data_IF_365496547029
#
_entry.id   IF_365496547029
#
_cell.length_a   1.000
_cell.length_b   1.000
_cell.length_c   1.000
_cell.angle_alpha   90.00
_cell.angle_beta   90.00
_cell.angle_gamma   90.00
#
_symmetry.space_group_name_H-M   'P 1'
#
loop_
_entity.id
_entity.type
_entity.pdbx_description
1 polymer ?
#
# COMPACT_ATOMS: atom_id res chain seq x y z
N UNK A 1 12.54 17.75 17.22
CA UNK A 1 11.29 16.90 16.94
C UNK A 1 10.25 17.65 16.90
N UNK A 2 8.81 17.25 15.70
CA UNK A 2 7.68 18.11 16.10
C UNK A 2 6.99 17.41 17.25
N UNK A 3 6.03 18.51 17.96
CA UNK A 3 5.44 17.65 18.89
C UNK A 3 4.79 16.82 18.97
N UNK A 4 3.45 16.61 17.67
CA UNK A 4 3.31 15.18 16.94
C UNK A 4 3.62 13.90 16.97
N UNK A 5 4.81 14.39 17.32
CA UNK A 5 5.98 12.85 17.31
C UNK A 5 6.57 12.27 19.01
N UNK A 6 6.01 13.20 19.60
CA UNK A 6 6.54 13.27 21.00
C UNK A 6 5.20 13.54 22.55
N UNK A 7 5.91 12.48 23.15
CA UNK A 7 4.50 12.50 24.40
C UNK A 7 6.14 12.41 25.78
N UNK A 8 4.93 12.75 27.14
CA UNK A 8 6.05 12.83 28.25
C UNK A 8 6.91 11.57 28.12
N UNK A 9 5.93 10.40 27.49
CA UNK A 9 6.28 8.81 27.73
C UNK A 9 7.18 8.59 26.52
N UNK A 10 7.35 8.77 25.42
CA UNK A 10 8.28 8.74 24.43
C UNK A 10 8.13 9.91 23.10
N UNK A 11 9.15 9.73 22.67
CA UNK A 11 9.64 10.28 21.23
C UNK A 11 9.98 9.69 19.94
N UNK A 12 9.32 9.88 18.99
CA UNK A 12 9.37 9.45 17.83
C UNK A 12 10.63 10.12 16.54
N UNK A 13 11.76 9.42 16.76
CA UNK A 13 13.05 9.08 16.19
C UNK A 13 12.75 9.27 14.39
N UNK A 14 11.51 8.55 14.32
CA UNK A 14 11.52 8.08 12.44
C UNK A 14 10.41 8.00 11.97
N UNK A 15 10.17 8.38 10.93
CA UNK A 15 8.84 8.32 10.23
C UNK A 15 8.93 8.10 8.50
N UNK A 16 8.10 7.08 8.54
CA UNK A 16 7.76 6.31 6.99
C UNK A 16 6.46 6.54 6.76
N UNK A 17 6.12 6.59 5.47
CA UNK A 17 4.62 6.80 5.15
C UNK A 17 4.53 5.44 3.88
N UNK A 18 2.96 5.15 3.87
CA UNK A 18 2.90 3.71 2.79
C UNK A 18 1.87 4.02 1.73
N UNK A 19 3.30 4.13 0.55
CA UNK A 19 3.06 4.88 -0.77
C UNK A 19 3.04 4.05 -1.74
N UNK A 20 2.19 4.45 -3.04
CA UNK A 20 2.12 3.52 -3.92
C UNK A 20 3.17 4.10 -5.20
N UNK A 21 4.43 2.72 -5.35
CA UNK A 21 5.48 2.79 -6.51
C UNK A 21 4.41 2.49 -7.67
N UNK A 22 4.90 2.97 -8.61
CA UNK A 22 4.72 2.75 -10.14
C UNK A 22 5.62 2.58 -11.25
N UNK A 23 5.29 2.26 -12.66
CA UNK A 23 6.22 1.57 -13.31
C UNK A 23 5.47 2.78 -13.91
N UNK A 24 6.61 4.06 -14.59
CA UNK A 24 6.26 4.92 -15.38
C UNK A 24 5.65 4.63 -16.76
N UNK A 25 6.81 3.65 -17.44
CA UNK A 25 6.24 3.07 -18.52
C UNK A 25 5.03 2.36 -18.80
N UNK A 26 4.56 1.82 -18.01
CA UNK A 26 3.33 1.32 -17.49
C UNK A 26 2.13 1.57 -17.22
N UNK A 27 1.78 2.43 -16.75
CA UNK A 27 0.90 3.23 -15.73
C UNK A 27 1.09 4.37 -15.65
N UNK A 28 -0.42 4.90 -16.63
CA UNK A 28 -0.07 6.42 -17.53
C UNK A 28 -0.52 7.70 -16.02
N UNK A 29 -0.50 8.92 -16.51
CA UNK A 29 -1.05 10.11 -15.53
C UNK A 29 -2.53 9.83 -14.99
N UNK A 30 -3.32 9.61 -16.18
CA UNK A 30 -4.69 9.42 -16.23
C UNK A 30 -4.85 8.49 -14.75
N UNK A 31 -4.40 7.23 -14.93
CA UNK A 31 -4.57 5.78 -14.49
C UNK A 31 -4.40 6.67 -12.94
N UNK A 32 -3.25 7.56 -12.53
CA UNK A 32 -2.83 8.20 -11.36
C UNK A 32 -3.42 8.96 -10.91
N UNK A 33 -4.52 9.65 -11.75
CA UNK A 33 -5.53 10.84 -11.35
C UNK A 33 -6.81 10.16 -10.45
N UNK A 34 -6.82 10.91 -9.20
CA UNK A 34 -7.22 10.46 -8.14
C UNK A 34 -6.82 9.14 -7.44
N UNK A 35 -5.92 8.59 -7.04
CA UNK A 35 -5.18 8.01 -6.59
C UNK A 35 -5.40 7.45 -5.29
N UNK A 36 -5.64 6.69 -4.50
CA UNK A 36 -5.92 6.83 -3.24
C UNK A 36 -6.17 5.20 -2.70
N UNK A 37 -5.78 4.72 -1.73
CA UNK A 37 -5.44 3.66 -0.94
C UNK A 37 -7.34 2.90 -0.94
N UNK A 38 -8.02 3.29 -1.24
CA UNK A 38 -9.44 2.75 -1.58
C UNK A 38 -9.72 2.50 -2.88
N UNK A 39 -8.62 3.14 -4.24
CA UNK A 39 -8.63 3.09 -5.44
C UNK A 39 -7.91 1.78 -5.69
N UNK A 40 -6.67 1.33 -4.82
CA UNK A 40 -6.25 -0.33 -5.41
C UNK A 40 -7.06 -1.17 -5.11
N UNK A 41 -8.79 -0.72 -4.97
CA UNK A 41 -9.33 -2.36 -5.25
C UNK A 41 -10.12 -2.09 -6.32
N UNK A 42 -9.71 -1.30 -7.16
CA UNK A 42 -10.59 -0.93 -8.56
C UNK A 42 -10.54 -2.30 -9.27
N UNK A 43 -11.05 -2.41 -10.38
CA UNK A 43 -10.33 -3.52 -11.27
C UNK A 43 -9.72 -3.46 -11.97
N UNK A 44 -9.36 -2.08 -12.70
CA UNK A 44 -8.48 -1.52 -13.44
C UNK A 44 -6.87 -1.81 -12.77
N UNK A 45 -6.90 -2.35 -11.74
CA UNK A 45 -5.27 -2.76 -11.22
C UNK A 45 -5.68 -4.54 -10.86
N UNK A 46 -6.22 -5.03 -11.75
CA UNK A 46 -6.21 -6.58 -11.44
C UNK A 46 -5.33 -7.25 -12.30
N UNK A 47 -4.29 -8.17 -11.76
CA UNK A 47 -3.11 -8.71 -11.50
C UNK A 47 -1.96 -7.32 -11.93
N UNK A 48 -2.26 -6.23 -11.21
CA UNK A 48 -0.90 -4.88 -11.50
C UNK A 48 -0.26 -4.79 -10.39
N UNK A 49 -1.05 -5.59 -9.38
CA UNK A 49 -0.46 -4.85 -7.75
C UNK A 49 0.16 -5.98 -6.98
N UNK A 50 1.28 -5.93 -6.89
CA UNK A 50 1.92 -6.42 -5.59
C UNK A 50 2.20 -5.96 -4.30
N UNK A 51 2.06 -6.33 -3.21
CA UNK A 51 2.05 -5.98 -1.44
C UNK A 51 2.59 -7.22 -0.99
N UNK A 52 3.02 -6.64 0.36
CA UNK A 52 3.55 -7.83 1.15
C UNK A 52 2.70 -8.13 2.13
N UNK A 53 2.91 -9.41 2.46
CA UNK A 53 1.86 -10.07 3.58
C UNK A 53 1.22 -9.62 4.49
N UNK A 54 -0.29 -9.72 4.74
CA UNK A 54 -1.21 -8.77 5.62
C UNK A 54 -0.47 -8.99 7.21
N UNK A 55 0.08 -10.01 7.14
CA UNK A 55 0.61 -10.35 8.34
C UNK A 55 2.02 -9.36 9.07
N UNK A 56 2.17 -8.74 8.06
CA UNK A 56 3.26 -7.42 8.72
C UNK A 56 2.38 -6.17 9.29
N UNK A 57 3.59 -5.71 9.93
CA UNK A 57 2.70 -4.73 11.17
C UNK A 57 2.51 -3.31 10.19
N UNK A 58 3.26 -3.09 9.06
CA UNK A 58 3.13 -2.23 8.09
C UNK A 58 1.79 -2.45 7.60
N UNK A 59 1.50 -3.43 6.76
CA UNK A 59 0.11 -3.56 6.30
C UNK A 59 -1.27 -3.71 7.50
N UNK A 60 -0.66 -4.16 8.44
CA UNK A 60 -1.76 -4.21 9.47
C UNK A 60 -2.28 -2.76 9.50
N UNK A 61 -1.17 -1.94 10.28
CA UNK A 61 -1.50 -0.31 10.28
C UNK A 61 -2.22 0.22 9.48
N UNK A 62 -1.87 -0.10 8.02
CA UNK A 62 -2.88 0.57 7.19
C UNK A 62 -3.94 -0.09 7.05
N UNK A 63 -4.20 -1.20 7.26
CA UNK A 63 -5.78 -1.51 7.48
C UNK A 63 -6.20 -1.50 8.79
N UNK A 64 -5.92 -1.20 9.72
CA UNK A 64 -6.44 -0.68 10.80
C UNK A 64 -6.50 0.96 10.98
N UNK A 65 -5.77 1.94 9.88
CA UNK A 65 -6.25 3.03 9.96
C UNK A 65 -7.51 3.50 8.41
N UNK A 66 -7.55 2.53 7.61
CA UNK A 66 -8.49 2.38 7.19
C UNK A 66 -9.95 1.52 8.06
N UNK A 67 -9.50 0.41 8.48
CA UNK A 67 -11.27 0.61 9.56
C UNK A 67 -11.30 2.07 10.30
N UNK A 68 -10.61 2.91 10.89
CA UNK A 68 -10.84 4.17 11.28
C UNK A 68 -11.74 4.84 10.50
N UNK A 69 -11.34 5.39 9.54
CA UNK A 69 -12.02 6.07 8.52
C UNK A 69 -13.19 5.56 7.56
N UNK A 70 -12.82 4.46 7.47
CA UNK A 70 -14.09 4.47 6.60
C UNK A 70 -14.97 2.55 7.29
N UNK A 71 -14.59 2.52 8.38
CA UNK A 71 -15.83 1.19 8.96
C UNK A 71 -15.14 0.10 8.70
N UNK A 72 -15.27 -1.27 9.15
CA UNK A 72 -15.09 -2.34 9.02
C UNK A 72 -15.62 -3.15 7.87
N UNK A 73 -16.77 -2.78 7.64
CA UNK A 73 -17.92 -3.33 6.13
C UNK A 73 -16.93 -2.86 5.25
N UNK A 74 -16.50 -1.63 4.75
CA UNK A 74 -15.91 -0.98 3.74
C UNK A 74 -14.74 -1.35 3.21
N UNK A 75 -13.89 -1.75 4.89
CA UNK A 75 -12.68 -2.06 4.42
C UNK A 75 -12.45 -3.64 4.26
N UNK A 76 -13.59 -4.67 4.69
CA UNK A 76 -13.70 -5.70 3.96
C UNK A 76 -13.93 -5.91 2.47
N UNK A 77 -14.35 -5.21 2.16
CA UNK A 77 -14.84 -4.95 0.76
C UNK A 77 -13.14 -4.22 -0.04
N UNK A 78 -12.90 -3.64 0.54
CA UNK A 78 -11.57 -3.09 -0.25
C UNK A 78 -10.19 -3.94 -0.16
N UNK A 79 -10.36 -4.61 0.74
CA UNK A 79 -9.28 -6.07 1.16
C UNK A 79 -9.87 -7.15 -0.02
N UNK A 80 -10.79 -7.21 -0.25
CA UNK A 80 -11.51 -8.50 -1.49
C UNK A 80 -10.76 -8.37 -2.35
N UNK A 81 -11.22 -6.53 -2.72
CA UNK A 81 -10.78 -6.29 -4.39
C UNK A 81 -9.49 -5.84 -4.41
N UNK A 82 -8.21 -5.49 -3.18
CA UNK A 82 -7.29 -5.94 -3.13
C UNK A 82 -6.49 -6.77 -3.80
N UNK A 83 -6.98 -8.21 -2.99
CA UNK A 83 -6.41 -9.88 -3.07
C UNK A 83 -6.73 -10.10 -4.57
N UNK A 84 -8.05 -9.78 -5.19
CA UNK A 84 -8.34 -10.13 -6.55
C UNK A 84 -7.13 -9.10 -7.60
N UNK A 85 -6.52 -8.26 -7.20
CA UNK A 85 -6.03 -7.57 -8.06
C UNK A 85 -4.40 -7.96 -7.73
N UNK A 86 -4.10 -8.58 -6.78
CA UNK A 86 -2.66 -8.75 -6.84
C UNK A 86 -2.23 -9.71 -8.10
N UNK A 87 -0.67 -9.60 -8.44
CA UNK A 87 -0.07 -9.85 -9.48
C UNK A 87 0.04 -11.64 -8.92
N UNK A 88 0.83 -11.86 -8.01
CA UNK A 88 1.54 -12.53 -6.96
C UNK A 88 0.96 -13.13 -5.54
N UNK A 89 1.06 -13.90 -5.44
CA UNK A 89 0.50 -14.63 -3.73
C UNK A 89 1.99 -13.22 -2.97
N UNK A 90 1.31 -12.67 -2.17
CA UNK A 90 2.28 -11.66 -1.53
C UNK A 90 3.46 -12.77 -0.67
N UNK A 91 4.78 -12.66 -1.20
CA UNK A 91 6.28 -12.89 -0.43
C UNK A 91 7.08 -11.42 -0.81
N UNK A 92 8.09 -11.83 0.25
CA UNK A 92 8.87 -10.78 0.39
C UNK A 92 8.70 -9.17 1.43
N UNK A 93 9.55 -8.53 1.52
CA UNK A 93 9.57 -7.06 2.39
C UNK A 93 9.28 -6.24 0.86
N UNK A 94 9.00 -5.16 1.73
CA UNK A 94 8.70 -3.83 1.09
C UNK A 94 9.38 -3.51 -0.32
N UNK A 95 11.14 -3.92 0.15
CA UNK A 95 12.01 -3.30 -0.76
C UNK A 95 11.67 -4.68 -2.18
N UNK A 96 10.96 -5.79 -1.78
CA UNK A 96 10.79 -6.70 -2.69
C UNK A 96 9.45 -6.47 -3.79
N UNK A 97 8.78 -5.35 -3.25
CA UNK A 97 7.72 -5.08 -3.91
C UNK A 97 8.12 -4.08 -4.84
N UNK A 98 8.79 -3.15 -4.63
CA UNK A 98 9.44 -2.32 -5.29
C UNK A 98 9.86 -2.89 -6.60
N UNK A 99 10.95 -3.81 -6.37
CA UNK A 99 11.35 -4.62 -7.13
C UNK A 99 11.23 -5.42 -7.75
N UNK A 100 10.04 -6.04 -7.97
CA UNK A 100 9.14 -6.98 -8.50
C UNK A 100 8.32 -5.84 -9.71
N UNK A 101 7.97 -4.43 -9.24
CA UNK A 101 7.77 -3.18 -10.07
C UNK A 101 8.96 -2.89 -11.07
N UNK A 102 10.22 -3.30 -10.68
CA UNK A 102 10.98 -2.34 -11.88
C UNK A 102 11.42 -3.75 -12.79
N UNK A 103 11.09 -4.91 -12.50
CA UNK A 103 11.19 -5.86 -12.90
C UNK A 103 10.25 -6.47 -14.14
N UNK A 104 8.99 -5.71 -13.86
CA UNK A 104 7.89 -5.99 -15.03
C UNK A 104 7.01 -7.23 -14.42
N UNK A 105 7.35 -7.29 -13.08
CA UNK A 105 6.07 -8.46 -12.50
C UNK A 105 5.06 -8.02 -11.94
N UNK A 106 5.12 -6.83 -11.65
CA UNK A 106 3.43 -6.20 -11.55
C UNK A 106 3.54 -4.42 -11.55
N UNK A 107 2.52 -3.50 -12.08
CA UNK A 107 2.69 -2.29 -12.46
C UNK A 107 3.02 -1.39 -11.23
N UNK A 108 2.16 -1.26 -10.01
CA UNK A 108 1.92 -0.66 -9.01
C UNK A 108 2.42 -1.88 -7.44
N UNK A 109 2.95 -0.88 -7.06
CA UNK A 109 3.81 -1.63 -5.16
C UNK A 109 3.11 -0.86 -4.13
N UNK A 110 2.83 -1.27 -3.12
CA UNK A 110 2.14 -0.48 -1.48
C UNK A 110 3.75 -0.85 -0.79
N UNK A 111 4.38 0.02 -0.53
CA UNK A 111 5.92 0.01 0.48
C UNK A 111 5.83 1.37 1.08
N UNK A 112 6.74 1.21 2.24
CA UNK A 112 7.22 2.19 2.85
C UNK A 112 8.12 3.34 2.16
N UNK A 113 7.68 4.79 2.42
CA UNK A 113 9.29 5.57 1.80
C UNK A 113 10.67 5.03 2.54
N UNK A 114 11.99 5.18 1.97
CA UNK A 114 12.70 4.84 2.33
C UNK A 114 13.67 5.90 2.33
#
# INVERSE_FOLDING_TARGET
MPSNFRTSHWTGIAKRARIVYYAPERVSGAELAGLTYESLADPKWKGRLVIRKSSNIYNKSLVASLVKNNGKAATAEWAKGVVSNMARTPKGNDRAQIMAVAAGEADIAVANTY
#
